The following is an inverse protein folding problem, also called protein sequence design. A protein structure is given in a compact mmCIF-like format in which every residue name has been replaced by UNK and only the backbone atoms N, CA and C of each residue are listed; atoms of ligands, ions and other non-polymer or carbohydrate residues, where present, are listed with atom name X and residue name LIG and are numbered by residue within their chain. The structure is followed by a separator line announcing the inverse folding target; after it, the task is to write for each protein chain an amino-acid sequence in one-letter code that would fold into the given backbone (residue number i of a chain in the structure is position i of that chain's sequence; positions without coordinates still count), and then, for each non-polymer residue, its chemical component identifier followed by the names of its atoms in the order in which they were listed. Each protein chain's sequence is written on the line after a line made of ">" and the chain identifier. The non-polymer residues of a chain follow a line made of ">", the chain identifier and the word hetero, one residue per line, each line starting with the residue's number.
data_IF_656512092900
#
_entry.id   IF_656512092900
#
_cell.length_a   1.000
_cell.length_b   1.000
_cell.length_c   1.000
_cell.angle_alpha   90.00
_cell.angle_beta   90.00
_cell.angle_gamma   90.00
#
_symmetry.space_group_name_H-M   'P 1'
#
loop_
_entity.id
_entity.type
_entity.pdbx_description
1 polymer ?
#
# COMPACT_ATOMS: atom_id res chain seq x y z
N UNK A 1 32.54 -3.23 21.38
CA UNK A 1 32.35 -4.24 19.58
C UNK A 1 31.14 -3.59 19.65
N UNK A 2 30.97 -2.35 18.90
CA UNK A 2 29.55 -2.50 18.02
C UNK A 2 28.61 -3.57 17.38
N UNK A 3 27.13 -3.64 17.92
CA UNK A 3 26.40 -4.59 17.58
C UNK A 3 26.22 -4.66 15.98
N UNK A 4 26.87 -5.71 15.39
CA UNK A 4 26.63 -5.34 14.19
C UNK A 4 25.09 -5.27 13.57
N UNK A 5 24.00 -6.03 14.40
CA UNK A 5 22.58 -5.98 14.27
C UNK A 5 21.85 -4.47 14.00
N UNK A 6 22.68 -3.44 14.97
CA UNK A 6 22.29 -2.01 15.82
C UNK A 6 22.27 -1.16 14.11
N UNK A 7 23.08 -1.24 12.88
CA UNK A 7 22.77 -0.84 11.74
C UNK A 7 21.84 -1.17 10.50
N UNK A 8 21.16 -2.85 10.86
CA UNK A 8 20.80 -3.86 10.44
C UNK A 8 19.13 -3.65 10.56
N UNK A 9 18.76 -3.11 11.87
CA UNK A 9 17.87 -2.68 12.83
C UNK A 9 17.48 -1.41 12.22
N UNK A 10 18.19 -0.24 12.45
CA UNK A 10 18.23 0.84 11.44
C UNK A 10 17.40 1.14 10.32
N UNK A 11 18.53 0.16 9.14
CA UNK A 11 17.79 -0.03 7.59
C UNK A 11 16.33 -0.53 7.80
N UNK A 12 15.84 -1.69 8.45
CA UNK A 12 14.88 -2.45 8.59
C UNK A 12 13.72 -1.36 8.81
N UNK A 13 13.49 -0.30 9.92
CA UNK A 13 13.19 0.66 10.79
C UNK A 13 12.60 1.48 10.03
N UNK A 14 13.64 2.18 8.74
CA UNK A 14 14.02 3.39 7.60
C UNK A 14 12.70 2.44 6.61
N UNK A 15 12.91 1.19 5.98
CA UNK A 15 12.33 0.45 5.45
C UNK A 15 10.90 0.44 5.74
N UNK A 16 10.29 0.46 6.79
CA UNK A 16 9.30 0.14 7.53
C UNK A 16 8.29 1.85 7.27
N UNK A 17 9.18 2.68 7.76
CA UNK A 17 9.00 4.59 7.45
C UNK A 17 8.41 4.48 6.06
N UNK A 18 9.27 4.14 5.17
CA UNK A 18 9.11 4.98 4.08
C UNK A 18 7.76 3.90 3.52
N UNK A 19 8.06 2.88 3.39
CA UNK A 19 6.49 1.90 3.35
C UNK A 19 5.71 2.35 3.74
N UNK A 20 5.27 2.94 5.31
CA UNK A 20 4.20 3.08 5.81
C UNK A 20 3.70 4.63 5.23
N UNK A 21 4.44 5.61 5.08
CA UNK A 21 4.29 6.78 4.23
C UNK A 21 3.79 6.61 3.16
N UNK A 22 4.42 5.75 2.21
CA UNK A 22 3.86 5.19 0.92
C UNK A 22 2.22 4.81 0.78
N UNK A 23 1.91 3.71 1.95
CA UNK A 23 0.62 3.26 1.99
C UNK A 23 -0.10 4.29 2.85
N UNK A 24 0.34 5.30 3.51
CA UNK A 24 -0.93 6.38 3.79
C UNK A 24 -1.23 7.41 2.98
N UNK A 25 -0.20 7.76 1.76
CA UNK A 25 -0.04 8.61 0.72
C UNK A 25 -1.16 7.70 -0.15
N UNK A 26 -0.87 6.77 -0.12
CA UNK A 26 -2.24 6.21 -1.16
C UNK A 26 -3.74 5.96 -0.88
N UNK A 27 -3.97 6.32 0.50
CA UNK A 27 -5.37 6.85 1.09
C UNK A 27 -6.01 8.15 0.24
N UNK A 28 -7.31 7.65 0.08
CA UNK A 28 -8.39 8.73 -0.57
C UNK A 28 -9.17 8.98 0.54
N UNK A 29 -8.80 10.32 0.66
CA UNK A 29 -9.82 10.95 2.45
C UNK A 29 -11.16 11.05 2.53
N UNK A 30 -11.50 10.79 1.39
CA UNK A 30 -13.04 10.57 1.10
C UNK A 30 -13.54 9.25 1.67
N UNK A 31 -12.16 7.95 1.79
CA UNK A 31 -12.47 6.51 2.61
C UNK A 31 -12.33 6.73 3.75
N UNK A 32 -12.03 7.54 4.57
CA UNK A 32 -11.81 7.68 5.96
C UNK A 32 -10.34 6.77 6.24
N UNK A 33 -9.68 6.32 5.75
CA UNK A 33 -8.66 5.24 5.72
C UNK A 33 -9.09 3.61 5.76
N UNK A 34 -9.54 3.45 4.70
CA UNK A 34 -10.32 1.81 4.16
C UNK A 34 -9.46 2.27 2.79
N UNK A 35 -10.00 1.00 2.36
CA UNK A 35 -9.44 0.82 0.90
C UNK A 35 -8.27 0.97 0.07
N UNK A 36 -7.12 1.12 0.93
CA UNK A 36 -5.51 1.29 1.13
C UNK A 36 -5.04 0.05 -0.36
N UNK A 37 -4.57 0.58 -1.19
CA UNK A 37 -3.62 -0.25 -2.12
C UNK A 37 -2.24 1.15 -2.68
N UNK A 38 -1.30 0.09 -2.39
CA UNK A 38 -0.32 0.81 -3.11
C UNK A 38 0.73 -0.11 -4.25
N UNK A 39 0.79 0.21 -5.18
CA UNK A 39 1.90 -0.71 -6.26
C UNK A 39 3.06 -0.54 -5.95
N UNK A 40 4.08 -1.12 -5.74
CA UNK A 40 5.56 -0.91 -5.83
C UNK A 40 5.96 -1.44 -7.36
N UNK A 41 6.56 -1.06 -8.22
CA UNK A 41 7.23 -1.21 -9.22
C UNK A 41 8.81 -1.94 -9.12
N UNK A 42 9.20 -2.75 -10.34
CA UNK A 42 10.54 -3.17 -10.36
C UNK A 42 11.78 -2.41 -9.70
N UNK A 43 11.50 -0.96 -10.20
CA UNK A 43 12.20 0.06 -9.48
C UNK A 43 12.62 -0.03 -8.45
N UNK A 44 11.07 0.59 -7.56
CA UNK A 44 11.00 0.61 -6.20
C UNK A 44 11.50 -1.22 -5.51
N UNK A 45 11.42 -2.07 -5.81
CA UNK A 45 11.57 -3.44 -4.82
C UNK A 45 12.72 -3.58 -5.34
N UNK A 46 13.73 -3.09 -6.08
CA UNK A 46 15.39 -3.01 -6.37
C UNK A 46 15.93 -2.11 -5.42
N UNK A 47 15.38 -0.88 -5.21
CA UNK A 47 15.74 -0.14 -4.24
C UNK A 47 15.14 -0.20 -3.09
N UNK A 48 14.13 -0.69 -2.83
CA UNK A 48 14.24 -1.74 -1.30
C UNK A 48 14.89 -2.82 -0.84
N UNK A 49 15.49 -3.17 -1.55
CA UNK A 49 16.09 -4.85 -1.18
C UNK A 49 15.18 -5.87 -1.52
N UNK A 50 15.15 -6.99 -0.48
CA UNK A 50 14.71 -8.22 -0.82
C UNK A 50 13.29 -8.44 -0.53
N UNK A 51 13.04 -9.03 -1.37
CA UNK A 51 11.36 -9.11 -1.26
C UNK A 51 10.57 -9.74 -0.09
N UNK A 52 11.24 -10.57 0.74
CA UNK A 52 10.89 -10.87 1.88
C UNK A 52 10.84 -9.89 2.77
N UNK A 53 12.01 -9.01 2.70
CA UNK A 53 12.33 -8.26 3.79
C UNK A 53 11.17 -7.08 3.33
N UNK A 54 11.11 -6.46 2.33
CA UNK A 54 9.77 -6.05 1.47
C UNK A 54 8.37 -6.23 2.54
N UNK A 55 8.45 -7.27 2.05
CA UNK A 55 6.85 -8.12 2.31
C UNK A 55 6.76 -8.16 3.92
N UNK A 56 7.68 -7.99 5.10
CA UNK A 56 8.18 -8.16 6.47
C UNK A 56 7.44 -6.48 6.97
N UNK A 57 8.44 -5.83 6.20
CA UNK A 57 8.08 -4.37 6.51
C UNK A 57 6.73 -3.70 6.14
N UNK A 58 5.83 -4.22 4.69
CA UNK A 58 4.99 -3.67 4.56
C UNK A 58 3.52 -4.62 5.93
N UNK A 59 3.81 -5.65 6.11
CA UNK A 59 3.35 -6.14 7.38
C UNK A 59 3.24 -5.52 8.47
N UNK A 60 4.56 -4.64 8.82
CA UNK A 60 4.61 -3.87 10.09
C UNK A 60 4.11 -2.48 9.65
N UNK A 61 4.13 -1.79 8.55
CA UNK A 61 3.55 -0.16 8.06
C UNK A 61 2.18 -0.57 8.20
N UNK A 62 1.76 -1.64 7.77
CA UNK A 62 -0.04 -1.76 7.50
C UNK A 62 -0.51 -2.25 9.27
N UNK A 63 0.02 -2.68 9.77
CA UNK A 63 -0.35 -3.08 11.16
C UNK A 63 -0.38 -1.47 11.91
N UNK A 64 0.86 -0.61 11.72
CA UNK A 64 1.08 0.90 12.21
C UNK A 64 -0.49 1.49 11.82
N UNK A 65 -0.98 1.29 10.53
CA UNK A 65 -1.83 2.39 9.96
C UNK A 65 -3.39 1.25 10.37
N UNK A 66 -3.34 -0.05 11.05
CA UNK A 66 -4.41 -0.52 11.32
C UNK A 66 -5.21 -1.67 10.36
N UNK A 67 -3.88 -1.21 9.15
CA UNK A 67 -4.77 -1.95 8.02
C UNK A 67 -4.36 -3.87 7.93
N UNK A 68 -5.57 -4.79 7.36
CA UNK A 68 -4.94 -6.01 6.86
C UNK A 68 -4.11 -6.61 5.81
N UNK A 69 -3.13 -5.95 6.10
CA UNK A 69 -2.42 -5.82 4.91
C UNK A 69 -1.68 -7.42 3.93
N UNK A 70 -2.27 -7.80 2.48
CA UNK A 70 -2.11 -8.48 1.64
C UNK A 70 -1.35 -8.04 1.08
N UNK A 71 -0.45 -9.01 0.38
CA UNK A 71 0.81 -8.46 -0.78
C UNK A 71 0.45 -10.30 -1.77
N UNK A 72 0.52 -9.72 -3.34
CA UNK A 72 0.26 -10.03 -4.49
C UNK A 72 1.82 -9.90 -5.76
N UNK A 73 2.71 -10.40 -5.66
CA UNK A 73 3.68 -10.43 -6.76
C UNK A 73 2.93 -10.79 -8.08
N UNK A 74 2.86 -9.57 -9.12
CA UNK A 74 2.33 -10.00 -10.41
C UNK A 74 3.36 -9.65 -11.24
N UNK A 75 3.48 -10.45 -12.15
CA UNK A 75 4.58 -10.11 -13.31
C UNK A 75 6.43 -9.26 -11.86
N UNK A 76 6.64 -7.96 -12.36
CA UNK A 76 7.70 -7.52 -11.67
C UNK A 76 6.92 -6.23 -10.40
N UNK A 77 5.69 -6.05 -10.60
CA UNK A 77 5.19 -5.10 -9.77
C UNK A 77 4.47 -6.35 -7.92
N UNK A 78 4.86 -5.28 -7.30
CA UNK A 78 4.15 -5.93 -5.80
C UNK A 78 3.03 -5.08 -5.57
N UNK A 79 1.75 -5.82 -5.49
CA UNK A 79 0.61 -4.90 -5.17
C UNK A 79 0.52 -5.47 -3.56
N UNK A 80 0.07 -4.50 -2.78
CA UNK A 80 -0.37 -4.09 -1.09
C UNK A 80 -1.64 -3.49 -1.32
N UNK A 81 -2.10 -4.02 -0.77
CA UNK A 81 -3.83 -4.25 -0.34
C UNK A 81 -4.25 -4.50 0.94
N UNK A 82 -5.42 -3.64 1.60
CA UNK A 82 -5.72 -3.60 2.62
C UNK A 82 -6.84 -4.30 2.51
N UNK A 83 -6.61 -5.63 3.14
CA UNK A 83 -8.13 -6.50 3.51
C UNK A 83 -8.97 -6.89 4.51
N UNK A 84 -9.03 -5.23 4.64
CA UNK A 84 -10.41 -5.31 5.98
C UNK A 84 -11.77 -5.10 5.19
N UNK A 85 -12.44 -5.59 5.89
CA UNK A 85 -13.99 -5.56 5.34
C UNK A 85 -14.21 -4.14 5.72
N UNK A 86 -14.84 -3.40 4.21
CA UNK A 86 -15.37 -1.73 4.08
C UNK A 86 -16.27 -1.59 5.08
N UNK A 87 -16.80 -0.60 5.08
CA UNK A 87 -18.25 -0.29 5.56
C UNK A 87 -18.78 -0.31 4.54
N UNK A 88 -20.15 -0.32 4.60
CA UNK A 88 -21.26 -0.61 3.49
C UNK A 88 -21.54 1.15 2.99
N UNK A 89 -20.91 2.07 3.88
CA UNK A 89 -21.03 3.61 3.36
C UNK A 89 -19.89 4.05 2.46
N UNK A 90 -18.93 3.30 3.11
CA UNK A 90 -17.39 3.51 1.68
C UNK A 90 -17.56 2.73 0.69
N UNK A 91 -17.85 1.80 1.10
CA UNK A 91 -18.33 1.01 -0.55
C UNK A 91 -18.97 1.31 -1.26
N UNK A 92 -20.09 2.32 -0.99
CA UNK A 92 -21.29 3.02 -1.93
C UNK A 92 -20.49 4.24 -2.37
N UNK A 93 -19.73 4.64 -1.42
CA UNK A 93 -18.73 5.82 -1.55
C UNK A 93 -17.74 4.97 -2.67
N UNK A 94 -17.40 4.66 -2.83
CA UNK A 94 -16.40 3.84 -3.65
C UNK A 94 -16.99 2.98 -5.01
N UNK A 95 -18.07 2.59 -4.94
CA UNK A 95 -18.94 2.73 -6.18
C UNK A 95 -19.13 3.90 -6.94
N UNK A 96 -19.80 4.49 -6.44
CA UNK A 96 -20.53 5.79 -7.09
C UNK A 96 -19.07 6.06 -7.60
N UNK A 97 -18.15 6.85 -7.20
CA UNK A 97 -16.67 6.84 -7.42
C UNK A 97 -16.01 6.52 -8.99
N UNK A 98 -16.54 5.01 -8.62
CA UNK A 98 -16.18 4.39 -10.08
C UNK A 98 -16.95 4.48 -11.55
N UNK A 99 -18.51 4.60 -10.81
CA UNK A 99 -19.48 4.46 -11.74
C UNK A 99 -19.22 6.00 -12.33
N UNK A 100 -19.13 6.99 -11.66
CA UNK A 100 -18.53 8.58 -11.90
C UNK A 100 -17.82 8.41 -13.22
N UNK A 101 -16.71 7.70 -12.84
CA UNK A 101 -15.12 7.73 -13.75
C UNK A 101 -15.72 7.53 -15.13
N UNK A 102 -16.18 6.02 -15.13
CA UNK A 102 -16.67 4.95 -16.44
C UNK A 102 -17.36 6.00 -17.36
N UNK A 103 -18.28 7.07 -16.29
CA UNK A 103 -19.55 7.65 -17.43
C UNK A 103 -18.53 9.22 -18.09
N UNK A 104 -17.52 9.92 -17.34
CA UNK A 104 -16.84 10.47 -17.88
C UNK A 104 -16.28 9.59 -19.07
N UNK A 105 -15.20 8.56 -18.98
CA UNK A 105 -14.24 8.23 -19.95
C UNK A 105 -14.94 7.42 -20.71
N UNK A 106 -16.28 7.54 -21.18
CA UNK A 106 -17.40 7.05 -22.29
C UNK A 106 -17.88 8.55 -22.78
N UNK A 107 -18.21 9.85 -22.03
CA UNK A 107 -18.11 10.95 -23.17
C UNK A 107 -17.06 11.54 -23.44
N UNK A 108 -15.87 11.35 -22.93
CA UNK A 108 -14.55 11.82 -23.85
C UNK A 108 -14.17 10.90 -25.13
N UNK A 109 -14.63 9.83 -25.31
CA UNK A 109 -14.47 8.93 -26.21
C UNK A 109 -15.53 8.50 -26.97
N UNK A 110 -16.71 9.95 -26.92
CA UNK A 110 -17.50 10.31 -28.30
C UNK A 110 -17.40 11.18 -28.68
#
# INVERSE_FOLDING_TARGET
>A
MPDKDEPARHRYEKLVNRLETLMRAALKPQYKGYGGQLVLSSGDLKEMGELKDIRRAVREAGRRLGWKPATRLVGDRLFVLDEREVPEEIQQLAENAAAEAMHRARREHQ
#
